data_IF_224549720191
#
_entry.id   IF_224549720191
#
_cell.length_a   1.000
_cell.length_b   1.000
_cell.length_c   1.000
_cell.angle_alpha   90.00
_cell.angle_beta   90.00
_cell.angle_gamma   90.00
#
_symmetry.space_group_name_H-M   'P 1'
#
loop_
_entity.id
_entity.type
_entity.pdbx_description
1 polymer ?
#
# COMPACT_ATOMS: atom_id res chain seq x y z
N UNK A 1 -16.42 14.15 -17.01
CA UNK A 1 -15.79 12.95 -16.49
C UNK A 1 -14.84 13.25 -15.90
N UNK A 2 -15.01 13.72 -14.74
CA UNK A 2 -14.41 14.52 -13.47
C UNK A 2 -13.61 13.77 -12.12
N UNK A 3 -12.98 12.45 -12.83
CA UNK A 3 -11.93 11.90 -12.00
C UNK A 3 -10.98 12.43 -11.62
N UNK A 4 -11.34 13.47 -11.00
CA UNK A 4 -9.94 13.70 -10.16
C UNK A 4 -10.89 14.70 -9.00
N UNK A 5 -10.50 13.77 -7.84
CA UNK A 5 -10.27 14.62 -6.41
C UNK A 5 -11.23 15.70 -6.18
N UNK A 6 -12.44 15.67 -6.25
CA UNK A 6 -13.22 16.80 -5.21
C UNK A 6 -13.21 17.04 -4.10
N UNK A 7 -12.51 17.93 -3.81
CA UNK A 7 -11.91 18.04 -2.50
C UNK A 7 -10.64 18.91 -2.33
N UNK A 8 -10.67 19.46 -1.32
CA UNK A 8 -9.68 21.01 -0.74
C UNK A 8 -8.53 20.91 -0.97
N UNK A 9 -8.04 19.85 -1.22
CA UNK A 9 -6.49 19.72 -1.54
C UNK A 9 -6.43 20.25 -3.15
N UNK A 10 -7.56 19.21 -4.04
CA UNK A 10 -7.22 19.59 -5.71
C UNK A 10 -7.55 21.54 -6.01
N UNK A 11 -8.27 21.93 -5.33
CA UNK A 11 -8.93 23.00 -5.04
C UNK A 11 -7.66 24.26 -5.37
N UNK A 12 -7.20 23.91 -3.93
CA UNK A 12 -5.43 24.29 -3.35
C UNK A 12 -4.33 24.41 -4.10
N UNK A 13 -4.61 22.67 -4.87
CA UNK A 13 -3.20 23.07 -5.88
C UNK A 13 -3.98 23.44 -7.20
N UNK A 14 -5.31 23.89 -7.64
CA UNK A 14 -5.37 24.80 -8.73
C UNK A 14 -5.82 26.18 -8.63
N UNK A 15 -5.39 26.80 -7.29
CA UNK A 15 -5.65 27.97 -7.18
C UNK A 15 -4.02 28.69 -7.48
N UNK A 16 -2.96 27.67 -7.04
CA UNK A 16 -1.42 28.08 -7.45
C UNK A 16 -1.22 27.93 -8.65
N UNK A 17 -1.52 26.56 -9.35
CA UNK A 17 -1.75 26.23 -10.35
C UNK A 17 -2.45 26.74 -11.37
N UNK A 18 -2.68 27.88 -12.06
CA UNK A 18 -3.86 28.16 -13.35
C UNK A 18 -3.44 27.32 -14.51
N UNK A 19 -2.91 26.60 -14.45
CA UNK A 19 -2.48 25.47 -16.04
C UNK A 19 -3.42 24.48 -15.59
N UNK A 20 -4.49 23.91 -16.62
CA UNK A 20 -5.46 22.91 -16.51
C UNK A 20 -4.96 21.48 -16.70
N UNK A 21 -3.97 20.83 -17.44
CA UNK A 21 -3.16 20.27 -17.72
C UNK A 21 -2.27 19.66 -16.61
N UNK A 22 -1.50 20.83 -16.15
CA UNK A 22 -0.36 20.02 -14.81
C UNK A 22 -1.31 20.01 -13.76
N UNK A 23 -2.48 20.93 -13.65
CA UNK A 23 -2.96 20.45 -12.47
C UNK A 23 -3.67 19.32 -12.11
N UNK A 24 -4.03 18.44 -13.39
CA UNK A 24 -4.20 16.94 -13.43
C UNK A 24 -3.56 16.16 -13.13
N UNK A 25 -2.33 16.59 -13.88
CA UNK A 25 -0.79 15.62 -13.02
C UNK A 25 -0.80 15.64 -12.02
N UNK A 26 -0.72 16.43 -11.38
CA UNK A 26 -0.37 16.71 -9.99
C UNK A 26 -1.20 16.14 -9.02
N UNK A 27 -2.47 16.60 -9.09
CA UNK A 27 -3.84 15.39 -8.48
C UNK A 27 -3.62 14.09 -8.59
N UNK A 28 -3.14 13.81 -9.99
CA UNK A 28 -2.81 12.39 -9.71
C UNK A 28 -2.00 11.69 -9.12
N UNK A 29 -0.49 12.70 -8.78
CA UNK A 29 0.70 12.04 -8.28
C UNK A 29 -0.18 12.46 -6.73
N UNK A 30 -0.46 12.77 -6.56
CA UNK A 30 -0.94 13.05 -4.68
C UNK A 30 -1.74 12.21 -4.61
N UNK A 31 -2.74 11.81 -5.42
CA UNK A 31 -4.14 10.97 -4.95
C UNK A 31 -3.24 9.13 -4.97
N UNK A 32 -2.22 9.05 -5.76
CA UNK A 32 -1.39 8.05 -5.70
C UNK A 32 -0.59 7.38 -4.53
N UNK A 33 0.29 8.98 -4.37
CA UNK A 33 1.02 8.88 -3.17
C UNK A 33 -0.11 8.81 -1.77
N UNK A 34 -0.98 9.25 -1.84
CA UNK A 34 -2.24 8.82 -0.68
C UNK A 34 -2.07 7.56 -0.63
N UNK A 35 -2.38 7.13 -1.34
CA UNK A 35 -2.97 5.66 -1.82
C UNK A 35 -1.80 4.45 -0.99
N UNK A 36 -0.20 4.64 -1.85
CA UNK A 36 0.42 4.32 -1.41
C UNK A 36 0.86 4.33 0.32
N UNK A 37 0.84 5.32 1.22
CA UNK A 37 1.22 5.61 2.08
C UNK A 37 0.62 4.60 3.35
N UNK A 38 -0.76 4.21 2.87
CA UNK A 38 -1.66 3.73 3.62
C UNK A 38 -1.08 2.25 4.31
N UNK A 39 -1.01 1.64 2.82
CA UNK A 39 -0.74 0.39 2.90
C UNK A 39 1.35 0.46 3.88
N UNK A 40 2.08 1.29 3.12
CA UNK A 40 3.18 1.29 3.53
C UNK A 40 3.62 1.85 5.12
N UNK A 41 2.74 2.33 5.46
CA UNK A 41 2.84 2.73 6.76
C UNK A 41 2.13 1.41 7.70
N UNK A 42 0.73 1.11 7.26
CA UNK A 42 0.18 0.12 8.06
C UNK A 42 0.10 -1.14 7.58
N UNK A 43 1.29 -1.30 7.15
CA UNK A 43 1.44 -2.71 7.05
C UNK A 43 2.69 -2.96 7.90
N UNK A 44 3.86 -2.48 8.18
CA UNK A 44 4.69 -2.89 9.17
C UNK A 44 4.04 -2.53 10.88
N UNK A 45 3.31 -1.90 10.68
CA UNK A 45 1.78 -1.51 11.97
C UNK A 45 1.36 -2.95 12.66
N UNK A 46 0.55 -3.32 11.33
CA UNK A 46 -0.31 -4.63 11.43
C UNK A 46 0.47 -6.04 11.96
N UNK A 47 1.75 -6.17 11.12
CA UNK A 47 3.09 -7.45 11.13
C UNK A 47 3.15 -7.41 13.06
N UNK A 48 4.06 -6.39 13.24
CA UNK A 48 4.34 -5.52 14.53
C UNK A 48 3.12 -6.07 15.31
N UNK A 49 1.68 -6.04 15.54
CA UNK A 49 0.24 -5.67 16.38
C UNK A 49 0.09 -7.37 15.90
N UNK A 50 0.21 -8.14 15.25
CA UNK A 50 0.16 -9.63 14.91
C UNK A 50 0.71 -10.40 15.53
N UNK A 51 2.33 -10.20 15.80
CA UNK A 51 3.73 -10.94 16.19
C UNK A 51 3.10 -10.90 17.57
N UNK A 52 2.94 -9.74 18.44
CA UNK A 52 2.45 -9.32 19.54
C UNK A 52 1.36 -10.26 20.45
N UNK A 53 0.23 -10.02 19.64
CA UNK A 53 -0.81 -10.62 19.39
C UNK A 53 -0.68 -12.16 19.77
N UNK A 54 -0.45 -12.47 18.78
CA UNK A 54 0.09 -14.37 18.49
C UNK A 54 0.65 -14.94 19.88
N UNK A 55 2.02 -13.76 20.32
CA UNK A 55 2.90 -14.02 21.15
C UNK A 55 1.86 -14.11 22.62
N UNK A 56 1.27 -13.34 22.83
CA UNK A 56 0.03 -13.02 24.03
C UNK A 56 -1.23 -14.27 23.97
N UNK A 57 -1.66 -14.83 23.31
CA UNK A 57 -2.53 -15.73 22.90
C UNK A 57 -1.55 -17.03 23.39
N UNK A 58 -0.38 -17.25 23.12
CA UNK A 58 0.54 -18.63 23.06
C UNK A 58 1.51 -18.16 24.98
N UNK A 59 1.00 -17.58 25.44
CA UNK A 59 1.66 -16.93 26.36
C UNK A 59 2.87 -17.19 26.44
N UNK A 60 3.61 -15.97 25.56
CA UNK A 60 4.83 -16.43 25.17
C UNK A 60 5.04 -14.41 24.92
N UNK A 61 6.18 -13.74 25.27
CA UNK A 61 6.21 -12.55 24.97
C UNK A 61 6.67 -12.28 23.75
N UNK A 62 6.03 -11.71 22.85
CA UNK A 62 5.93 -10.86 21.39
C UNK A 62 7.89 -10.61 21.15
N UNK A 63 7.41 -9.80 20.05
CA UNK A 63 8.81 -9.07 19.79
C UNK A 63 9.48 -7.99 20.88
N UNK A 64 10.83 -8.59 21.53
CA UNK A 64 11.28 -7.69 22.96
C UNK A 64 12.75 -7.15 22.28
N UNK A 65 13.42 -7.80 21.52
CA UNK A 65 15.06 -7.60 21.78
C UNK A 65 15.74 -6.34 20.41
N UNK A 66 14.64 -5.94 19.71
CA UNK A 66 15.02 -5.23 18.29
C UNK A 66 14.54 -3.86 18.56
N UNK A 67 15.26 -3.20 19.28
CA UNK A 67 14.50 -1.94 20.15
C UNK A 67 13.59 -2.05 21.23
N UNK A 68 13.59 -0.63 22.11
CA UNK A 68 12.20 -0.51 22.87
C UNK A 68 11.50 -1.65 22.60
N UNK A 69 10.44 -2.01 23.24
CA UNK A 69 9.69 -3.40 23.13
C UNK A 69 9.68 -3.92 21.72
N UNK A 70 10.67 -3.93 20.85
CA UNK A 70 10.87 -4.67 19.56
C UNK A 70 10.42 -3.89 18.66
N UNK A 71 9.86 -2.97 18.57
CA UNK A 71 9.19 -1.95 17.48
C UNK A 71 10.06 -1.71 16.21
N UNK A 72 11.21 -1.86 16.21
CA UNK A 72 12.18 -2.09 14.89
C UNK A 72 12.72 -2.91 14.07
N UNK A 73 12.16 -4.42 14.86
CA UNK A 73 11.52 -5.91 14.44
C UNK A 73 11.11 -5.74 13.13
N UNK A 74 10.44 -4.97 12.38
CA UNK A 74 9.97 -4.72 11.04
C UNK A 74 10.51 -4.25 10.25
N UNK A 75 11.44 -2.96 10.72
CA UNK A 75 12.70 -2.37 9.55
C UNK A 75 13.77 -3.56 9.69
N UNK A 76 14.00 -4.35 10.81
CA UNK A 76 14.67 -5.56 10.65
C UNK A 76 14.77 -6.12 9.70
N UNK A 77 12.97 -7.05 9.48
CA UNK A 77 12.72 -7.46 8.86
C UNK A 77 12.88 -7.54 7.11
N UNK A 78 12.34 -5.66 7.30
CA UNK A 78 12.60 -5.39 5.77
C UNK A 78 14.13 -5.16 5.26
N UNK A 79 14.73 -5.16 6.03
CA UNK A 79 16.23 -5.05 5.68
C UNK A 79 16.55 -6.14 5.63
N UNK A 80 16.27 -7.58 6.16
CA UNK A 80 16.74 -8.93 5.97
C UNK A 80 16.63 -9.41 4.51
N UNK A 81 15.18 -8.56 4.16
CA UNK A 81 14.79 -9.57 2.68
C UNK A 81 15.32 -8.95 2.00
N UNK A 82 15.86 -7.43 2.02
CA UNK A 82 16.60 -6.73 1.07
C UNK A 82 18.00 -7.26 0.63
N UNK A 83 18.82 -7.71 1.64
CA UNK A 83 20.14 -8.28 1.49
C UNK A 83 19.81 -9.78 1.03
N UNK A 84 18.19 -9.94 0.89
CA UNK A 84 18.66 -12.10 0.79
C UNK A 84 19.19 -12.06 -0.68
N UNK A 85 19.94 -12.97 -0.98
CA UNK A 85 19.79 -13.18 -2.29
C UNK A 85 18.94 -14.10 -2.89
N UNK A 86 18.08 -13.67 -3.75
CA UNK A 86 17.14 -14.19 -4.98
C UNK A 86 17.76 -15.44 -5.23
N UNK A 87 17.56 -16.65 -4.95
CA UNK A 87 17.51 -18.20 -5.51
C UNK A 87 16.50 -18.57 -6.35
N UNK A 88 16.72 -18.50 -7.74
CA UNK A 88 15.87 -19.05 -8.51
C UNK A 88 15.84 -20.51 -9.03
N UNK A 89 15.38 -21.38 -8.73
CA UNK A 89 15.43 -23.14 -9.06
C UNK A 89 16.00 -23.00 -10.36
N UNK A 90 16.40 -24.09 -10.95
CA UNK A 90 17.63 -24.40 -12.16
C UNK A 90 15.75 -24.87 -13.21
N UNK A 91 15.16 -25.38 -12.36
CA UNK A 91 13.76 -26.14 -13.13
C UNK A 91 13.13 -25.40 -13.37
N UNK A 92 12.87 -24.07 -13.09
CA UNK A 92 11.77 -22.90 -12.89
C UNK A 92 12.35 -22.08 -13.83
N UNK A 93 10.29 -22.36 -14.44
CA UNK A 93 10.38 -20.57 -15.65
C UNK A 93 10.81 -19.56 -14.95
N UNK A 94 12.06 -18.74 -15.47
CA UNK A 94 12.72 -17.34 -14.68
C UNK A 94 11.62 -16.40 -14.88
N UNK A 95 10.64 -16.00 -16.19
CA UNK A 95 9.44 -15.10 -16.12
C UNK A 95 8.43 -15.02 -15.33
N UNK A 96 7.96 -16.29 -15.03
CA UNK A 96 7.02 -16.97 -14.45
C UNK A 96 6.91 -16.33 -12.86
N UNK A 97 8.28 -17.07 -12.76
CA UNK A 97 8.83 -17.05 -11.27
C UNK A 97 8.97 -15.50 -10.85
N UNK A 98 9.58 -14.74 -11.54
CA UNK A 98 9.20 -13.59 -11.42
C UNK A 98 8.16 -12.63 -11.46
N UNK A 99 6.97 -12.84 -12.29
CA UNK A 99 5.73 -12.25 -12.10
C UNK A 99 4.87 -12.76 -11.19
N UNK A 100 5.33 -14.09 -10.39
CA UNK A 100 4.26 -14.33 -9.40
C UNK A 100 4.37 -13.79 -8.22
N UNK A 101 5.39 -12.77 -7.50
CA UNK A 101 5.08 -11.53 -6.77
C UNK A 101 4.34 -10.86 -6.96
N UNK A 102 4.79 -10.25 -7.96
CA UNK A 102 3.93 -8.68 -8.44
C UNK A 102 2.07 -8.97 -9.26
N UNK A 103 2.00 -9.88 -9.37
CA UNK A 103 0.44 -10.04 -9.72
C UNK A 103 -0.43 -9.61 -8.22
N UNK A 104 -0.12 -10.69 -7.24
CA UNK A 104 -1.04 -9.99 -6.13
C UNK A 104 -0.68 -8.95 -5.52
N UNK A 105 1.03 -8.77 -5.38
CA UNK A 105 0.86 -7.19 -5.31
C UNK A 105 0.03 -6.14 -5.95
N UNK A 106 -0.10 -5.86 -7.55
CA UNK A 106 -0.92 -5.34 -8.28
C UNK A 106 -2.20 -5.47 -8.04
N UNK A 107 -2.76 -6.70 -7.57
CA UNK A 107 -4.54 -6.70 -7.44
C UNK A 107 -4.74 -6.38 -5.72
N UNK A 108 -3.70 -6.17 -5.16
CA UNK A 108 -3.80 -5.53 -3.93
C UNK A 108 -4.02 -4.03 -3.77
N UNK A 109 -3.30 -3.35 -4.45
CA UNK A 109 -3.67 -2.37 -5.34
C UNK A 109 -4.75 -1.04 -5.54
N UNK A 110 -4.96 -2.37 -6.99
CA UNK A 110 -6.23 -2.33 -7.16
C UNK A 110 -7.39 -2.40 -6.87
N UNK A 111 -7.99 -3.08 -5.58
CA UNK A 111 -8.41 -3.79 -5.00
C UNK A 111 -8.56 -1.82 -3.64
N UNK A 112 -7.38 -1.63 -3.36
CA UNK A 112 -7.17 -0.17 -2.58
C UNK A 112 -7.74 1.25 -3.17
N UNK A 113 -7.47 0.91 -4.64
CA UNK A 113 -8.09 2.47 -5.55
C UNK A 113 -9.52 2.74 -4.88
N UNK A 114 -10.36 1.72 -5.38
CA UNK A 114 -11.79 1.43 -5.39
C UNK A 114 -12.68 1.95 -3.76
N UNK A 115 -11.78 1.42 -2.86
CA UNK A 115 -12.13 1.63 -1.55
C UNK A 115 -12.44 3.26 -1.02
N UNK A 116 -14.02 3.32 -0.76
CA UNK A 116 -13.18 4.67 0.02
C UNK A 116 -13.17 5.23 1.32
N UNK A 117 -12.15 6.01 1.40
CA UNK A 117 -11.66 6.05 2.87
C UNK A 117 -12.27 7.52 3.41
N UNK A 118 -12.92 8.07 2.51
CA UNK A 118 -13.69 9.42 3.33
C UNK A 118 -15.23 9.82 1.98
N UNK A 119 -15.83 10.41 2.23
CA UNK A 119 -17.20 10.84 0.82
C UNK A 119 -16.15 11.65 0.11
N UNK A 120 -14.93 12.22 0.38
CA UNK A 120 -14.50 13.27 -0.49
C UNK A 120 -12.87 12.47 -0.93
N UNK A 121 -12.66 11.50 -0.22
CA UNK A 121 -11.20 10.76 -0.20
C UNK A 121 -11.20 9.21 -1.12
N UNK A 122 -11.52 9.38 -2.33
CA UNK A 122 -11.40 7.91 -3.42
C UNK A 122 -10.91 8.21 -4.32
N UNK A 123 -9.95 7.38 -4.67
CA UNK A 123 -9.00 7.50 -6.39
C UNK A 123 -10.30 7.32 -7.59
N UNK A 124 -11.07 6.48 -7.52
CA UNK A 124 -11.72 5.92 -8.60
C UNK A 124 -13.11 5.77 -7.96
N UNK A 125 -13.79 6.10 -8.81
CA UNK A 125 -15.40 5.71 -8.21
C UNK A 125 -16.24 4.81 -9.57
N UNK A 126 -15.98 3.60 -9.41
CA UNK A 126 -16.33 2.97 -10.51
C UNK A 126 -17.94 2.33 -10.43
N UNK A 127 -18.58 2.85 -11.39
CA UNK A 127 -20.34 2.47 -11.25
C UNK A 127 -21.00 1.00 -10.72
N UNK A 128 -19.62 0.24 -11.19
CA UNK A 128 -19.65 -1.36 -10.53
C UNK A 128 -18.44 -1.39 -9.68
N UNK A 129 -18.44 -0.86 -8.24
CA UNK A 129 -17.17 -0.72 -7.77
C UNK A 129 -17.57 -2.35 -6.55
N UNK A 130 -18.54 -2.56 -6.25
CA UNK A 130 -18.85 -4.31 -5.67
C UNK A 130 -18.51 -5.25 -6.58
N UNK A 131 -19.13 -5.43 -7.91
CA UNK A 131 -18.14 -6.80 -8.84
C UNK A 131 -17.12 -6.59 -8.92
N UNK A 132 -16.15 -5.10 -9.17
CA UNK A 132 -15.01 -4.95 -9.24
C UNK A 132 -14.13 -5.63 -7.62
N UNK A 133 -14.06 -5.30 -6.88
CA UNK A 133 -14.03 -5.97 -5.72
C UNK A 133 -14.20 -7.46 -5.57
N UNK A 134 -14.62 -8.14 -6.10
CA UNK A 134 -15.12 -9.40 -5.98
C UNK A 134 -14.54 -10.30 -7.41
N UNK A 135 -14.18 -9.24 -8.46
CA UNK A 135 -13.89 -10.32 -9.80
C UNK A 135 -12.24 -10.38 -9.62
#
# INVERSE_FOLDING_TARGET
>A
MDFATTNFIGDFVRSIIPIPELAFIVNGILGIIGILTIPFLGAPILIYVERKVCGFIQARTGPMRVGPYGVLQTIADVMKLLFKEILVPKSADKFTYLLAPLLPLSAAFLVLAVIPFSSSMQVTDPVLGIPYLIA
#
